data_IF_714682826346
#
_entry.id   IF_714682826346
#
_cell.length_a   1.000
_cell.length_b   1.000
_cell.length_c   1.000
_cell.angle_alpha   90.00
_cell.angle_beta   90.00
_cell.angle_gamma   90.00
#
_symmetry.space_group_name_H-M   'P 1'
#
loop_
_entity.id
_entity.type
_entity.pdbx_description
1 polymer ?
#
# COMPACT_ATOMS: atom_id res chain seq x y z
N UNK A 1 -25.00 -0.06 25.34
CA UNK A 1 -24.63 -0.53 23.97
C UNK A 1 -23.75 0.22 23.29
N UNK A 2 -22.47 0.36 23.37
CA UNK A 2 -21.67 0.92 22.41
C UNK A 2 -21.69 0.12 21.28
N UNK A 3 -21.88 0.77 20.20
CA UNK A 3 -21.44 0.62 18.79
C UNK A 3 -19.86 0.71 18.78
N UNK A 4 -19.13 -0.51 18.31
CA UNK A 4 -18.04 -0.22 18.04
C UNK A 4 -17.71 0.33 17.16
N UNK A 5 -16.86 1.02 16.91
CA UNK A 5 -16.49 1.76 15.74
C UNK A 5 -16.19 0.51 14.40
N UNK A 6 -16.65 0.52 13.63
CA UNK A 6 -16.97 -0.36 12.25
C UNK A 6 -15.27 -0.87 11.91
N UNK A 7 -14.98 -2.37 11.79
CA UNK A 7 -13.58 -2.78 11.35
C UNK A 7 -13.61 -2.69 10.35
N UNK A 8 -14.42 -1.76 9.09
CA UNK A 8 -14.28 -2.04 7.64
C UNK A 8 -12.90 -1.35 7.27
N UNK A 9 -12.41 -0.31 7.66
CA UNK A 9 -10.95 0.32 7.12
C UNK A 9 -9.78 -0.90 7.12
N UNK A 10 -9.72 -1.92 8.45
CA UNK A 10 -8.59 -3.13 8.19
C UNK A 10 -9.56 -4.16 7.98
N UNK A 11 -10.82 -4.22 7.22
CA UNK A 11 -10.98 -5.32 5.94
C UNK A 11 -10.48 -4.63 4.58
N UNK A 12 -10.53 -3.36 4.09
CA UNK A 12 -10.47 -3.18 2.96
C UNK A 12 -9.13 -3.17 2.78
N UNK A 13 -8.18 -2.78 4.16
CA UNK A 13 -6.63 -2.62 4.18
C UNK A 13 -6.61 -4.18 4.07
N UNK A 14 -6.92 -5.09 4.38
CA UNK A 14 -6.17 -6.53 4.03
C UNK A 14 -6.53 -6.66 2.81
N UNK A 15 -8.07 -6.79 2.27
CA UNK A 15 -8.45 -6.97 1.28
C UNK A 15 -7.27 -6.09 0.35
N UNK A 16 -7.00 -5.06 -0.05
CA UNK A 16 -5.86 -4.55 -0.66
C UNK A 16 -4.84 -5.13 -0.54
N UNK A 17 -4.08 -5.41 0.79
CA UNK A 17 -2.84 -6.34 0.82
C UNK A 17 -3.06 -7.46 0.49
N UNK A 18 -3.79 -8.44 0.51
CA UNK A 18 -4.14 -9.38 -0.10
C UNK A 18 -3.40 -9.26 -1.52
N UNK A 19 -4.66 -8.86 -2.56
CA UNK A 19 -4.79 -8.60 -3.59
C UNK A 19 -2.89 -7.93 -3.90
N UNK A 20 -2.73 -7.15 -3.44
CA UNK A 20 -1.09 -6.12 -3.50
C UNK A 20 -0.09 -7.95 -3.59
N UNK A 21 -0.13 -8.60 -2.58
CA UNK A 21 0.70 -10.05 -2.54
C UNK A 21 0.20 -10.74 -3.56
N UNK A 22 -1.04 -11.45 -4.02
CA UNK A 22 -1.49 -11.94 -5.02
C UNK A 22 -0.70 -11.29 -6.64
N UNK A 23 -0.92 -10.27 -6.71
CA UNK A 23 -0.38 -9.30 -7.71
C UNK A 23 1.14 -9.83 -8.02
N UNK A 24 1.92 -9.37 -6.75
CA UNK A 24 3.60 -9.64 -6.83
C UNK A 24 3.87 -11.24 -6.90
N UNK A 25 3.11 -12.23 -6.18
CA UNK A 25 3.45 -13.61 -6.84
C UNK A 25 3.36 -14.00 -8.70
N UNK A 26 1.99 -13.46 -8.50
CA UNK A 26 2.07 -13.56 -9.90
C UNK A 26 3.14 -12.34 -10.98
N UNK A 27 3.55 -11.56 -10.73
CA UNK A 27 4.60 -10.83 -10.94
C UNK A 27 5.97 -11.96 -10.93
N UNK A 28 6.21 -12.17 -10.17
CA UNK A 28 7.61 -13.18 -9.99
C UNK A 28 7.59 -15.05 -10.54
N UNK A 29 6.40 -15.05 -10.66
CA UNK A 29 5.87 -16.65 -11.88
C UNK A 29 6.05 -16.21 -13.21
N UNK A 30 5.45 -15.20 -13.70
CA UNK A 30 5.02 -14.61 -14.53
C UNK A 30 5.63 -13.36 -15.14
N UNK A 31 6.69 -13.26 -15.01
CA UNK A 31 7.51 -11.30 -15.24
C UNK A 31 6.98 -10.75 -16.41
N UNK A 32 6.76 -11.53 -17.95
CA UNK A 32 6.95 -11.51 -18.76
C UNK A 32 7.82 -11.24 -20.06
N UNK A 33 8.37 -10.61 -21.05
CA UNK A 33 9.34 -10.63 -21.68
C UNK A 33 10.78 -9.38 -21.04
N UNK A 34 10.16 -8.43 -20.58
CA UNK A 34 10.96 -7.44 -19.59
C UNK A 34 10.20 -6.76 -19.04
N UNK A 35 10.52 -7.93 -17.52
CA UNK A 35 9.76 -7.27 -15.77
C UNK A 35 10.84 -5.83 -15.32
N UNK A 36 11.50 -5.21 -15.92
CA UNK A 36 12.39 -4.57 -15.79
C UNK A 36 12.69 -3.05 -16.36
N UNK A 37 12.30 -3.22 -17.53
CA UNK A 37 11.53 -2.11 -18.39
C UNK A 37 13.42 -1.14 -19.16
N UNK A 38 14.00 -1.93 -19.89
CA UNK A 38 14.85 -1.82 -19.49
C UNK A 38 15.81 -0.94 -18.50
N UNK A 39 15.75 -1.36 -17.32
CA UNK A 39 16.29 -0.92 -15.90
C UNK A 39 17.26 -1.25 -15.53
N UNK A 40 18.01 -0.39 -15.14
CA UNK A 40 19.48 -0.25 -14.76
C UNK A 40 19.57 -1.80 -13.46
N UNK A 41 18.75 -2.92 -13.46
CA UNK A 41 18.26 -3.55 -12.16
C UNK A 41 18.41 -5.05 -12.99
N UNK A 42 18.58 -5.94 -12.98
CA UNK A 42 19.06 -7.21 -13.16
C UNK A 42 17.63 -7.99 -12.53
N UNK A 43 17.20 -9.17 -13.85
CA UNK A 43 16.14 -9.89 -13.05
C UNK A 43 16.22 -10.56 -11.64
N UNK A 44 17.45 -10.73 -11.35
CA UNK A 44 17.60 -11.24 -9.68
C UNK A 44 17.02 -10.15 -8.82
N UNK A 45 17.48 -8.94 -8.70
CA UNK A 45 17.10 -7.70 -8.14
C UNK A 45 15.68 -7.18 -8.35
N UNK A 46 14.97 -7.81 -9.37
CA UNK A 46 13.68 -7.78 -9.37
C UNK A 46 12.97 -8.80 -8.80
N UNK A 47 13.16 -9.89 -8.76
CA UNK A 47 12.41 -10.91 -7.79
C UNK A 47 13.12 -10.83 -6.37
N UNK A 48 14.16 -10.34 -5.81
CA UNK A 48 14.48 -10.29 -4.43
C UNK A 48 13.62 -8.75 -4.09
N UNK A 49 13.39 -8.22 -4.58
CA UNK A 49 12.71 -6.38 -4.57
C UNK A 49 11.30 -7.60 -4.11
N UNK A 50 10.26 -7.97 -4.95
CA UNK A 50 9.06 -8.59 -5.01
C UNK A 50 8.96 -9.71 -3.61
N UNK A 51 10.08 -10.79 -3.79
CA UNK A 51 9.80 -11.53 -2.32
C UNK A 51 9.89 -10.62 -1.13
N UNK A 52 10.61 -9.41 -0.75
CA UNK A 52 10.96 -8.62 0.08
C UNK A 52 9.46 -8.14 0.06
N UNK A 53 8.57 -7.28 -0.76
CA UNK A 53 7.63 -7.28 -0.50
C UNK A 53 6.03 -7.68 -0.26
N UNK A 54 6.10 -9.19 -0.80
CA UNK A 54 5.43 -9.85 -0.46
C UNK A 54 5.58 -10.23 0.74
N UNK A 55 6.25 -10.25 1.24
CA UNK A 55 6.80 -10.82 2.88
C UNK A 55 6.51 -9.58 3.94
N UNK A 56 6.81 -8.79 3.70
CA UNK A 56 6.31 -7.34 4.00
C UNK A 56 4.56 -7.02 4.30
N UNK A 57 3.97 -7.65 2.84
CA UNK A 57 2.60 -7.27 3.04
C UNK A 57 2.27 -8.39 3.49
N UNK A 58 2.37 -9.91 3.67
CA UNK A 58 2.34 -10.93 4.18
C UNK A 58 2.03 -10.28 6.01
N UNK A 59 3.64 -9.89 6.34
CA UNK A 59 3.46 -9.16 7.82
C UNK A 59 2.32 -8.09 8.06
N UNK A 60 2.55 -7.41 7.21
CA UNK A 60 1.17 -6.31 7.23
C UNK A 60 -0.45 -6.46 7.71
N UNK A 61 -0.60 -7.81 6.58
CA UNK A 61 -2.01 -8.37 6.61
C UNK A 61 -2.26 -8.93 7.84
N UNK A 62 -1.46 -9.43 8.50
CA UNK A 62 -1.03 -10.36 9.54
C UNK A 62 -1.62 -9.44 11.06
N UNK A 63 -0.77 -8.35 11.00
CA UNK A 63 -0.72 -7.06 11.69
C UNK A 63 -1.79 -6.74 11.91
N UNK A 64 -3.00 -6.01 10.06
CA UNK A 64 -4.28 -5.46 10.28
C UNK A 64 -5.39 -6.33 10.41
N UNK A 65 -4.64 -8.04 10.44
CA UNK A 65 -5.99 -8.97 10.90
C UNK A 65 -5.51 -9.00 12.65
N UNK A 66 -5.04 -8.63 13.20
CA UNK A 66 -4.49 -8.63 14.69
C UNK A 66 -5.45 -7.56 15.01
N UNK A 67 -5.30 -6.88 14.59
CA UNK A 67 -6.14 -5.30 15.53
C UNK A 67 -7.34 -5.51 15.21
N UNK A 68 -8.00 -6.49 14.63
CA UNK A 68 -9.88 -6.58 14.81
C UNK A 68 -10.06 -7.88 15.52
N UNK A 69 -9.09 -8.98 15.32
CA UNK A 69 -9.07 -10.61 16.02
C UNK A 69 -8.75 -10.38 16.98
N UNK A 70 -9.63 -11.36 18.34
CA UNK A 70 -9.60 -11.48 19.66
C UNK A 70 -8.21 -11.40 19.78
N UNK A 71 -6.98 -12.58 19.09
CA UNK A 71 -5.63 -13.26 19.48
C UNK A 71 -5.11 -11.65 19.33
N UNK A 72 -4.95 -10.89 18.72
CA UNK A 72 -4.44 -9.92 18.72
C UNK A 72 -4.54 -8.41 20.16
N UNK A 73 -5.03 -8.87 20.97
CA UNK A 73 -5.50 -8.43 22.08
C UNK A 73 -4.57 -9.01 22.79
N UNK A 74 -3.71 -10.23 22.69
CA UNK A 74 -2.82 -10.71 23.64
C UNK A 74 -0.97 -9.73 23.23
N UNK A 75 -1.09 -9.37 21.73
CA UNK A 75 0.01 -9.03 21.35
C UNK A 75 0.35 -7.22 21.51
N UNK A 76 1.74 -7.42 22.12
CA UNK A 76 1.88 -5.76 22.65
C UNK A 76 1.71 -4.25 21.76
N UNK A 77 1.10 -3.91 22.21
CA UNK A 77 0.50 -2.63 21.22
C UNK A 77 1.33 -2.08 20.38
N UNK A 78 3.02 -1.69 21.03
CA UNK A 78 4.28 -1.20 20.35
C UNK A 78 3.98 -2.35 18.99
N UNK A 79 4.23 -3.40 18.94
CA UNK A 79 4.13 -4.59 18.29
C UNK A 79 3.74 -4.37 17.17
N UNK A 80 2.29 -3.61 17.24
CA UNK A 80 1.34 -4.19 16.18
C UNK A 80 0.79 -2.22 15.61
N UNK A 81 1.59 -1.07 15.88
CA UNK A 81 1.47 -0.05 15.59
C UNK A 81 3.09 0.40 14.95
N UNK A 82 3.94 -0.40 15.18
CA UNK A 82 4.78 -0.08 14.64
C UNK A 82 4.92 -0.32 12.95
N UNK A 83 4.52 -1.42 12.45
CA UNK A 83 4.29 -1.59 11.36
C UNK A 83 3.68 -1.02 10.68
N UNK A 84 2.26 -0.51 11.54
CA UNK A 84 1.34 0.03 10.53
C UNK A 84 1.58 1.56 10.57
N UNK A 85 2.44 2.01 11.29
CA UNK A 85 2.99 3.56 11.12
C UNK A 85 3.83 3.94 10.04
N UNK A 86 4.77 2.34 10.60
CA UNK A 86 6.07 2.70 9.13
C UNK A 86 5.49 2.10 7.68
N UNK A 87 4.99 0.80 7.81
CA UNK A 87 3.65 0.58 6.52
C UNK A 87 2.68 1.57 5.73
N UNK A 88 1.89 2.97 6.91
CA UNK A 88 1.45 3.90 6.15
C UNK A 88 2.22 4.97 5.80
N UNK A 89 3.71 5.07 6.11
CA UNK A 89 4.43 6.32 6.06
C UNK A 89 4.96 5.78 4.25
N UNK A 90 5.66 5.00 4.74
CA UNK A 90 5.76 4.24 3.15
C UNK A 90 4.95 4.21 1.95
N UNK A 91 3.31 4.12 1.99
CA UNK A 91 2.30 4.25 1.31
C UNK A 91 1.90 5.46 1.20
N UNK A 92 2.47 6.31 1.90
CA UNK A 92 1.73 7.63 1.98
C UNK A 92 3.30 8.36 0.55
N UNK A 93 4.13 7.95 1.08
CA UNK A 93 5.65 8.45 0.29
C UNK A 93 5.54 7.92 -0.91
N UNK A 94 5.14 6.54 -1.18
CA UNK A 94 4.81 6.12 -2.75
C UNK A 94 3.26 6.69 -3.18
N UNK A 95 2.35 6.64 -2.74
CA UNK A 95 1.31 6.64 -3.08
C UNK A 95 0.46 8.21 -3.78
N UNK A 96 1.50 9.38 -2.59
CA UNK A 96 0.85 10.69 -2.70
C UNK A 96 1.40 11.45 -3.72
N UNK A 97 2.73 11.37 -4.01
CA UNK A 97 3.14 12.09 -4.88
C UNK A 97 2.67 11.70 -6.07
N UNK A 98 2.83 9.99 -6.67
CA UNK A 98 2.36 9.23 -8.11
C UNK A 98 0.93 10.33 -8.19
N UNK A 99 0.13 10.02 -7.25
CA UNK A 99 -1.53 11.05 -7.93
C UNK A 99 -1.23 12.45 -7.63
N UNK A 100 -0.38 12.80 -7.25
CA UNK A 100 -0.24 14.32 -7.33
C UNK A 100 0.45 14.37 -8.91
N UNK A 101 1.03 13.58 -9.90
CA UNK A 101 2.02 13.42 -10.56
C UNK A 101 0.88 13.29 -11.91
N UNK A 102 0.10 12.31 -11.54
CA UNK A 102 -1.12 11.74 -12.16
C UNK A 102 -2.08 13.08 -12.42
N UNK A 103 -2.47 13.55 -11.08
CA UNK A 103 -3.41 14.78 -11.56
C UNK A 103 -3.12 15.80 -12.19
N UNK A 104 -1.62 16.32 -12.15
CA UNK A 104 -0.84 17.15 -12.84
C UNK A 104 -0.89 17.35 -14.23
N UNK A 105 -0.51 15.54 -14.84
CA UNK A 105 -0.69 15.19 -16.00
C UNK A 105 -1.72 15.26 -16.87
N UNK A 106 -3.18 14.77 -16.27
CA UNK A 106 -4.74 14.31 -16.49
C UNK A 106 -5.23 15.71 -17.12
N UNK A 107 -5.07 17.05 -15.69
CA UNK A 107 -5.06 18.25 -16.13
C UNK A 107 -4.32 18.98 -16.94
N UNK A 108 -3.59 19.04 -17.93
CA UNK A 108 -2.95 19.55 -18.79
C UNK A 108 -1.95 20.58 -18.07
N UNK A 109 -1.84 20.76 -17.05
CA UNK A 109 -0.85 21.92 -16.63
C UNK A 109 0.57 21.05 -16.34
N UNK A 110 0.57 20.52 -16.61
CA UNK A 110 2.20 19.96 -16.88
C UNK A 110 2.19 18.40 -17.60
N UNK A 111 2.49 18.56 -18.89
CA UNK A 111 2.33 17.23 -19.91
C UNK A 111 3.93 16.48 -20.05
N UNK A 112 4.84 16.98 -18.96
CA UNK A 112 6.08 16.53 -18.95
C UNK A 112 6.16 15.60 -17.55
N UNK A 113 5.00 15.45 -16.81
CA UNK A 113 5.82 15.18 -15.36
C UNK A 113 6.46 15.47 -14.53
N UNK A 114 7.16 15.39 -13.33
CA UNK A 114 8.58 15.72 -12.67
C UNK A 114 9.80 15.64 -12.90
N UNK A 115 9.55 14.40 -14.27
CA UNK A 115 11.00 13.87 -14.79
C UNK A 115 11.13 14.46 -16.75
N UNK A 116 9.98 15.10 -16.82
CA UNK A 116 10.08 15.81 -18.01
C UNK A 116 9.49 14.64 -19.78
N UNK A 117 9.21 13.51 -19.33
CA UNK A 117 8.80 12.72 -20.29
C UNK A 117 7.99 12.98 -21.22
N UNK A 118 8.34 13.84 -22.55
CA UNK A 118 7.02 14.29 -23.29
C UNK A 118 6.62 13.65 -23.49
N UNK A 119 7.06 12.25 -23.95
CA UNK A 119 5.90 11.25 -24.93
C UNK A 119 6.30 10.14 -24.29
N UNK A 120 4.93 9.89 -23.31
CA UNK A 120 4.13 8.80 -22.58
C UNK A 120 3.59 8.35 -23.52
N UNK A 121 3.75 7.02 -23.66
CA UNK A 121 1.87 6.81 -24.84
C UNK A 121 0.92 6.15 -23.57
N UNK A 122 -0.33 6.34 -24.68
CA UNK A 122 -1.88 6.48 -23.49
C UNK A 122 -1.96 5.43 -23.10
N UNK A 123 -1.49 4.02 -23.27
CA UNK A 123 -1.29 2.76 -22.51
C UNK A 123 -0.44 2.74 -21.30
N UNK A 124 0.89 3.41 -21.07
CA UNK A 124 1.38 3.93 -20.33
C UNK A 124 1.37 4.61 -19.16
N UNK A 125 0.40 6.06 -19.74
CA UNK A 125 -0.32 6.77 -18.57
C UNK A 125 -1.82 6.14 -17.78
N UNK A 126 -2.40 5.46 -18.84
CA UNK A 126 -3.48 4.39 -18.35
C UNK A 126 -2.66 3.72 -16.75
N UNK A 127 -1.83 2.56 -17.55
CA UNK A 127 -1.47 2.04 -16.25
C UNK A 127 -0.58 2.80 -15.27
N UNK A 128 0.02 4.25 -15.25
CA UNK A 128 0.53 4.94 -14.34
C UNK A 128 -0.48 5.19 -13.63
N UNK A 129 -1.46 5.93 -14.13
CA UNK A 129 -2.89 6.46 -13.47
C UNK A 129 -3.55 5.38 -12.54
N UNK A 130 -3.54 3.56 -13.03
CA UNK A 130 -4.26 2.38 -12.21
C UNK A 130 -3.27 2.29 -11.05
N UNK A 131 -2.05 2.25 -11.80
CA UNK A 131 -0.78 1.53 -10.24
C UNK A 131 -0.87 2.75 -9.16
N UNK A 132 -1.03 4.45 -9.33
CA UNK A 132 -0.59 5.49 -8.39
C UNK A 132 -2.04 5.39 -7.75
N UNK A 133 -2.78 5.26 -8.36
CA UNK A 133 -4.84 5.34 -8.17
C UNK A 133 -4.27 4.05 -6.47
N UNK A 134 -4.11 3.15 -7.36
CA UNK A 134 -4.19 1.65 -6.27
C UNK A 134 -3.07 1.91 -4.86
N UNK A 135 -2.07 2.29 -5.17
CA UNK A 135 -1.42 2.92 -4.02
C UNK A 135 -1.53 3.91 -3.52
N UNK A 136 -2.27 4.98 -3.64
CA UNK A 136 -3.09 6.09 -3.04
C UNK A 136 -4.37 5.57 -1.94
N UNK A 137 -5.23 4.69 -2.81
CA UNK A 137 -6.15 3.69 -2.03
C UNK A 137 -5.30 2.89 -0.65
N UNK A 138 -4.17 1.94 -0.85
CA UNK A 138 -3.56 1.51 -0.25
C UNK A 138 -2.92 2.60 1.10
N UNK A 139 -3.23 3.56 1.23
CA UNK A 139 -2.49 4.48 2.17
C UNK A 139 -3.19 4.91 2.25
N UNK A 140 -4.83 5.43 2.04
CA UNK A 140 -5.39 6.20 2.93
C UNK A 140 -6.26 4.86 3.61
N UNK A 141 -6.15 3.75 3.01
CA UNK A 141 -7.01 2.65 4.31
C UNK A 141 -5.62 2.31 5.06
N UNK A 142 -4.83 2.04 5.26
CA UNK A 142 -3.67 1.27 5.57
C UNK A 142 -3.66 2.75 6.61
N UNK A 143 -3.66 4.35 6.64
CA UNK A 143 -3.54 4.85 7.10
C UNK A 143 -5.03 5.25 8.40
N UNK A 144 -6.09 4.87 7.98
CA UNK A 144 -7.05 5.06 8.38
C UNK A 144 -7.32 3.92 9.17
N UNK A 145 -6.90 2.54 8.84
CA UNK A 145 -6.78 1.56 10.01
C UNK A 145 -6.11 1.77 11.05
N UNK A 146 -4.76 2.20 11.02
CA UNK A 146 -3.34 2.73 12.32
C UNK A 146 -4.50 3.98 12.84
N UNK A 147 -5.16 4.72 12.63
CA UNK A 147 -5.53 6.07 13.52
C UNK A 147 -7.18 5.02 13.37
N UNK A 148 -7.62 4.52 13.33
CA UNK A 148 -8.55 3.71 14.08
C UNK A 148 -8.40 2.61 15.45
N UNK A 149 -7.46 2.33 14.99
CA UNK A 149 -6.86 1.48 15.85
C UNK A 149 -6.15 2.41 17.25
N UNK A 150 -4.99 3.11 17.25
CA UNK A 150 -5.09 4.05 17.92
C UNK A 150 -6.36 4.70 18.76
N UNK A 151 -7.06 5.31 17.80
CA UNK A 151 -7.90 5.93 18.73
C UNK A 151 -8.94 4.97 19.69
N UNK A 152 -9.48 3.52 19.23
CA UNK A 152 -10.27 2.65 19.82
C UNK A 152 -9.10 2.18 21.48
N UNK A 153 -7.89 2.44 21.04
CA UNK A 153 -7.13 1.83 21.92
C UNK A 153 -6.70 2.86 22.86
N UNK A 154 -6.90 4.00 22.79
CA UNK A 154 -6.94 4.95 23.89
C UNK A 154 -8.03 5.30 24.63
N UNK A 155 -9.36 4.47 24.03
CA UNK A 155 -10.64 4.59 24.59
C UNK A 155 -10.24 3.62 25.80
N UNK A 156 -9.89 2.41 25.86
CA UNK A 156 -9.94 1.09 26.34
C UNK A 156 -8.82 1.71 27.75
N UNK A 157 -7.78 2.43 27.82
CA UNK A 157 -6.81 2.73 28.63
C UNK A 157 -7.29 3.77 29.68
N UNK A 158 -8.31 4.71 29.28
CA UNK A 158 -9.50 5.38 30.10
C UNK A 158 -10.20 4.93 30.73
N UNK A 159 -10.61 4.07 30.79
CA UNK A 159 -12.20 3.63 30.99
C UNK A 159 -12.40 2.19 31.56
#
# INVERSE_FOLDING_TARGET
>A
MRVPGSPRWAYGTFAWLVFFVVSHVVAVFFPGEDPTGDGPWDLRAYVIFNLVLILMSAVGAAVVVATVRPWGRRVPRWVLLTPLWLGSALLVVRGVPGMVENLLMATGIRRGGFVGAQDISTAELWAGLGINTYFFLGAVLLAMTTVSYVRRSRRDAHG
#
